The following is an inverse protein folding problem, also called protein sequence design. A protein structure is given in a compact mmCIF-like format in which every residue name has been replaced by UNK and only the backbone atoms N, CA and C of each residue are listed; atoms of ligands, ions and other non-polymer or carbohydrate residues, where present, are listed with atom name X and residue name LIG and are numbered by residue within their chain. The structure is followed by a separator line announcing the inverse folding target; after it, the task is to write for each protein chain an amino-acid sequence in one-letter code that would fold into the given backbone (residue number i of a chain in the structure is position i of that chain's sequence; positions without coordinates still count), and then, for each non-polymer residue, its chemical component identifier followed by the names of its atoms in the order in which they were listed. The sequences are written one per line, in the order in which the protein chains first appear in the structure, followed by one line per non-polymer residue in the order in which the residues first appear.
data_IF_828283460299
#
_entry.id   IF_828283460299
#
_cell.length_a   1.000
_cell.length_b   1.000
_cell.length_c   1.000
_cell.angle_alpha   90.00
_cell.angle_beta   90.00
_cell.angle_gamma   90.00
#
_symmetry.space_group_name_H-M   'P 1'
#
loop_
_entity.id
_entity.type
_entity.pdbx_description
1 polymer ?
#
# COMPACT_ATOMS: atom_id res chain seq x y z
N UNK A 1 -59.47 -13.63 -1.09
CA UNK A 1 -58.46 -13.11 -2.12
C UNK A 1 -57.25 -13.55 -1.25
N UNK A 2 -55.80 -14.12 -1.30
CA UNK A 2 -55.13 -13.41 -0.26
C UNK A 2 -54.10 -13.27 -1.50
N UNK A 3 -53.99 -11.44 -0.79
CA UNK A 3 -52.31 -10.96 -1.85
C UNK A 3 -51.25 -11.47 -1.27
N UNK A 4 -50.61 -12.44 -1.58
CA UNK A 4 -49.47 -12.79 -2.23
C UNK A 4 -48.67 -11.12 -2.19
N UNK A 5 -47.79 -10.90 -1.05
CA UNK A 5 -46.85 -9.85 -1.31
C UNK A 5 -45.58 -10.12 -1.78
N UNK A 6 -45.44 -10.10 -3.26
CA UNK A 6 -44.67 -9.93 -4.34
C UNK A 6 -43.40 -9.58 -4.02
N UNK A 7 -42.36 -9.89 -3.43
CA UNK A 7 -41.30 -9.62 -2.97
C UNK A 7 -40.30 -8.86 -4.49
N UNK A 8 -40.50 -7.80 -4.95
CA UNK A 8 -40.01 -7.47 -6.04
C UNK A 8 -39.14 -8.48 -6.83
N UNK A 9 -39.14 -9.27 -7.95
CA UNK A 9 -38.66 -10.11 -8.51
C UNK A 9 -37.07 -10.01 -9.14
N UNK A 10 -36.32 -9.17 -8.73
CA UNK A 10 -35.25 -9.58 -9.39
C UNK A 10 -34.27 -7.63 -9.18
N UNK A 11 -33.58 -7.96 -8.24
CA UNK A 11 -32.42 -6.58 -8.23
C UNK A 11 -31.57 -6.68 -8.42
N UNK A 12 -30.58 -7.82 -8.70
CA UNK A 12 -29.45 -8.12 -9.62
C UNK A 12 -29.78 -8.48 -10.60
N UNK A 13 -29.19 -8.33 -11.73
CA UNK A 13 -28.56 -8.94 -12.66
C UNK A 13 -27.55 -10.08 -12.54
N UNK A 14 -27.40 -11.16 -13.40
CA UNK A 14 -26.52 -12.57 -13.12
C UNK A 14 -24.85 -11.60 -13.09
N UNK A 15 -24.86 -10.91 -14.07
CA UNK A 15 -23.56 -10.02 -14.28
C UNK A 15 -23.33 -9.41 -13.45
N UNK A 16 -24.17 -8.78 -12.49
CA UNK A 16 -23.94 -7.80 -11.43
C UNK A 16 -23.24 -8.76 -10.28
N UNK A 17 -24.12 -9.83 -9.54
CA UNK A 17 -23.94 -10.84 -9.26
C UNK A 17 -22.85 -11.73 -9.19
N UNK A 18 -21.93 -11.67 -10.32
CA UNK A 18 -20.89 -12.44 -10.66
C UNK A 18 -19.69 -11.40 -10.76
N UNK A 19 -19.83 -10.40 -10.96
CA UNK A 19 -18.94 -8.72 -10.78
C UNK A 19 -18.59 -8.75 -9.70
N UNK A 20 -19.82 -9.16 -8.66
CA UNK A 20 -19.81 -8.56 -6.88
C UNK A 20 -19.02 -9.44 -6.71
N UNK A 21 -18.76 -11.47 -7.25
CA UNK A 21 -18.42 -12.23 -6.51
C UNK A 21 -16.48 -12.13 -7.01
N UNK A 22 -16.48 -11.57 -7.80
CA UNK A 22 -15.61 -11.51 -8.33
C UNK A 22 -14.38 -10.64 -7.66
N UNK A 23 -14.68 -9.19 -7.07
CA UNK A 23 -14.18 -8.38 -6.59
C UNK A 23 -13.63 -9.08 -5.53
N UNK A 24 -13.99 -10.44 -4.45
CA UNK A 24 -13.65 -10.78 -3.09
C UNK A 24 -12.73 -12.27 -3.49
N UNK A 25 -13.12 -12.89 -4.84
CA UNK A 25 -12.91 -14.38 -5.28
C UNK A 25 -11.11 -13.87 -5.14
N UNK A 26 -10.38 -15.00 -4.23
CA UNK A 26 -9.09 -15.17 -4.11
C UNK A 26 -8.69 -15.84 -5.72
N UNK A 27 -9.20 -16.24 -5.71
CA UNK A 27 -8.96 -17.05 -7.19
C UNK A 27 -9.35 -16.49 -8.36
N UNK A 28 -9.42 -15.54 -8.60
CA UNK A 28 -10.02 -14.55 -9.28
C UNK A 28 -8.65 -13.73 -9.92
N UNK A 29 -8.08 -14.28 -11.21
CA UNK A 29 -6.73 -12.94 -11.61
C UNK A 29 -7.11 -11.80 -11.57
N UNK A 30 -8.06 -11.42 -11.83
CA UNK A 30 -8.27 -9.60 -11.47
C UNK A 30 -8.03 -8.68 -9.93
N UNK A 31 -8.35 -9.92 -9.01
CA UNK A 31 -8.45 -9.91 -7.59
C UNK A 31 -6.76 -10.03 -7.32
N UNK A 32 -6.03 -11.29 -7.77
CA UNK A 32 -4.44 -11.10 -7.49
C UNK A 32 -3.63 -10.07 -8.38
N UNK A 33 -4.14 -9.66 -9.18
CA UNK A 33 -3.56 -8.68 -10.40
C UNK A 33 -3.66 -7.05 -9.10
N UNK A 34 -4.52 -6.81 -8.59
CA UNK A 34 -5.20 -5.82 -8.31
C UNK A 34 -4.05 -6.16 -6.37
N UNK A 35 -3.79 -6.78 -5.58
CA UNK A 35 -3.46 -7.36 -4.54
C UNK A 35 -1.83 -7.05 -5.39
N UNK A 36 -1.30 -7.62 -5.88
CA UNK A 36 0.26 -7.37 -6.72
C UNK A 36 0.33 -5.89 -6.84
N UNK A 37 -0.61 -5.17 -7.22
CA UNK A 37 -0.27 -3.78 -7.83
C UNK A 37 -0.60 -2.73 -6.58
N UNK A 38 -1.48 -2.77 -5.93
CA UNK A 38 -1.45 -2.71 -4.37
C UNK A 38 0.02 -2.94 -3.47
N UNK A 39 0.62 -3.68 -3.46
CA UNK A 39 1.89 -4.10 -3.01
C UNK A 39 3.17 -3.33 -3.60
N UNK A 40 3.28 -3.53 -5.40
CA UNK A 40 3.66 -2.65 -5.71
C UNK A 40 3.99 -1.08 -5.77
N UNK A 41 2.98 -0.23 -5.59
CA UNK A 41 2.95 1.14 -5.56
C UNK A 41 3.21 1.06 -4.30
N UNK A 42 3.02 0.86 -2.86
CA UNK A 42 3.41 0.81 -1.70
C UNK A 42 4.55 0.79 -1.47
N UNK A 43 5.59 -0.02 -2.05
CA UNK A 43 6.95 -0.24 -2.23
C UNK A 43 7.72 1.11 -2.74
N UNK A 44 7.61 1.17 -4.23
CA UNK A 44 7.54 2.74 -4.88
C UNK A 44 7.66 4.30 -4.17
N UNK A 45 6.13 4.03 -3.37
CA UNK A 45 5.90 5.41 -2.62
C UNK A 45 6.74 5.27 -1.80
N UNK A 46 7.39 4.06 -0.70
CA UNK A 46 8.29 4.10 0.47
C UNK A 46 9.76 4.09 -0.35
N UNK A 47 9.89 4.09 -0.66
CA UNK A 47 11.24 4.21 -1.49
C UNK A 47 11.42 5.67 -2.17
N UNK A 48 10.39 6.41 -2.61
CA UNK A 48 10.94 7.77 -2.76
C UNK A 48 10.04 8.67 -2.10
N UNK A 49 9.51 8.26 -0.81
CA UNK A 49 9.81 8.98 0.21
C UNK A 49 10.66 9.31 1.29
N UNK A 50 11.52 8.18 1.65
CA UNK A 50 12.84 7.97 1.50
C UNK A 50 13.68 8.48 0.76
N UNK A 51 13.80 8.87 -0.15
CA UNK A 51 15.20 9.35 -1.02
C UNK A 51 14.55 10.77 -0.80
N UNK A 52 13.52 11.58 -0.88
CA UNK A 52 12.81 12.88 -0.46
C UNK A 52 13.19 12.79 0.92
N UNK A 53 12.81 12.08 2.00
CA UNK A 53 13.69 12.70 3.42
C UNK A 53 15.20 12.52 3.42
N UNK A 54 16.00 11.88 2.91
CA UNK A 54 17.14 11.63 3.00
C UNK A 54 17.78 13.00 2.40
N UNK A 55 17.53 13.32 1.38
CA UNK A 55 17.59 14.77 0.47
C UNK A 55 17.26 16.08 1.35
N UNK A 56 16.06 15.87 1.76
CA UNK A 56 15.76 16.95 3.09
C UNK A 56 16.76 16.99 4.09
N UNK A 57 17.32 15.61 4.82
CA UNK A 57 18.03 16.12 5.38
C UNK A 57 19.62 15.94 5.10
N UNK A 58 20.04 15.94 4.44
CA UNK A 58 21.12 16.77 3.15
C UNK A 58 21.04 17.82 3.38
N UNK A 59 19.97 18.67 2.83
CA UNK A 59 19.64 20.00 2.31
C UNK A 59 19.84 20.89 4.50
N UNK A 60 18.70 20.14 4.85
CA UNK A 60 19.26 21.10 6.30
C UNK A 60 20.35 20.96 7.08
N UNK A 61 21.30 20.06 6.79
CA UNK A 61 22.58 19.48 7.20
C UNK A 61 22.26 18.71 8.78
N UNK A 62 21.30 17.91 8.65
CA UNK A 62 20.50 16.78 9.51
C UNK A 62 21.39 15.69 9.69
N UNK A 63 22.06 15.25 8.73
CA UNK A 63 22.88 13.96 8.58
C UNK A 63 24.06 14.03 9.45
N UNK A 64 24.00 14.70 10.62
CA UNK A 64 25.57 14.82 11.21
C UNK A 64 25.10 13.85 12.69
N UNK A 65 24.46 12.90 12.14
CA UNK A 65 24.03 11.51 13.63
C UNK A 65 25.20 10.86 13.35
N UNK A 66 25.94 11.04 12.51
CA UNK A 66 26.82 9.68 12.00
C UNK A 66 28.36 9.71 12.11
N UNK A 67 28.66 11.13 12.14
CA UNK A 67 30.35 11.72 12.37
C UNK A 67 30.73 11.63 13.18
N UNK A 68 29.73 12.29 14.58
CA UNK A 68 30.22 12.47 15.48
C UNK A 68 30.59 11.30 16.42
N UNK A 69 30.00 10.14 15.51
CA UNK A 69 30.51 8.93 16.71
C UNK A 69 32.16 8.36 16.56
N UNK A 70 32.32 8.70 14.65
CA UNK A 70 33.29 8.03 13.99
C UNK A 70 34.55 8.70 14.99
N UNK A 71 34.95 10.13 15.51
CA UNK A 71 35.44 10.57 15.91
C UNK A 71 36.10 10.24 18.01
N UNK A 72 34.96 8.96 18.05
CA UNK A 72 35.20 8.71 19.40
C UNK A 72 36.63 7.54 19.55
N UNK A 73 37.28 7.04 18.84
CA UNK A 73 38.48 6.42 18.79
C UNK A 73 39.06 6.73 20.02
N UNK A 74 39.19 6.15 21.47
CA UNK A 74 40.09 6.15 22.74
C UNK A 74 41.37 6.37 22.45
N UNK A 75 42.15 6.16 21.14
CA UNK A 75 43.04 5.72 21.62
C UNK A 75 44.47 6.78 20.29
N UNK A 76 43.63 8.19 19.75
CA UNK A 76 43.81 9.40 18.82
C UNK A 76 44.07 10.46 19.70
N UNK A 77 45.25 10.51 20.60
CA UNK A 77 45.88 11.05 21.59
C UNK A 77 47.35 11.38 20.91
N UNK A 78 47.57 11.17 20.40
CA UNK A 78 49.10 12.02 19.89
C UNK A 78 49.49 13.51 20.69
#
# INVERSE_FOLDING_TARGET
MAIKKDVSAKTHTQKQLDDYANQHNPNNKAYQARIANEKKTKKSTRKQEAKRQAALFDELGLNADLDWMCYSNPYDFD
#
